data_IF_364947208935
#
_entry.id   IF_364947208935
#
_cell.length_a   1.000
_cell.length_b   1.000
_cell.length_c   1.000
_cell.angle_alpha   90.00
_cell.angle_beta   90.00
_cell.angle_gamma   90.00
#
_symmetry.space_group_name_H-M   'P 1'
#
loop_
_entity.id
_entity.type
_entity.pdbx_description
1 polymer ?
#
# COMPACT_ATOMS: atom_id res chain seq x y z
N UNK A 1 -14.26 6.56 -0.33
CA UNK A 1 -12.88 7.06 0.46
C UNK A 1 -12.23 6.27 -0.65
N UNK A 2 -10.76 6.53 -0.45
CA UNK A 2 -9.61 6.41 -1.50
C UNK A 2 -8.58 6.38 -0.77
N UNK A 3 -8.07 5.17 -0.56
CA UNK A 3 -6.79 4.95 -0.12
C UNK A 3 -5.57 5.64 -1.22
N UNK A 4 -4.48 6.39 -0.83
CA UNK A 4 -3.58 6.99 -1.48
C UNK A 4 -2.29 5.91 -1.39
N UNK A 5 -1.60 5.53 -2.33
CA UNK A 5 -0.48 4.88 -2.67
C UNK A 5 0.84 6.05 -2.75
N UNK A 6 2.51 6.03 -2.63
CA UNK A 6 3.27 6.21 -3.17
C UNK A 6 3.15 6.70 -4.51
N UNK A 7 2.75 5.51 -5.67
CA UNK A 7 2.72 4.99 -6.85
C UNK A 7 2.21 6.38 -7.38
N UNK A 8 0.70 6.87 -7.11
CA UNK A 8 -0.16 7.49 -7.25
C UNK A 8 0.67 8.60 -7.23
N UNK A 9 0.75 8.90 -6.16
CA UNK A 9 1.42 10.69 -5.61
C UNK A 9 2.53 11.01 -6.53
N UNK A 10 3.49 9.72 -6.79
CA UNK A 10 4.73 10.17 -7.90
C UNK A 10 4.36 10.39 -9.48
N UNK A 11 3.49 9.76 -9.69
CA UNK A 11 3.13 9.69 -11.20
C UNK A 11 1.84 10.38 -11.60
N UNK A 12 0.74 10.72 -10.66
CA UNK A 12 -0.01 11.33 -10.98
C UNK A 12 0.55 12.91 -11.47
N UNK A 13 -0.43 13.68 -12.44
CA UNK A 13 -0.43 15.09 -12.13
C UNK A 13 -1.36 16.00 -10.90
N UNK A 14 -0.82 16.61 -10.50
CA UNK A 14 -0.84 18.08 -9.77
C UNK A 14 -2.39 18.04 -9.43
N UNK A 15 -3.04 18.56 -10.92
CA UNK A 15 -4.57 18.47 -10.87
C UNK A 15 -5.29 17.56 -10.74
N UNK A 16 -4.99 16.30 -11.26
CA UNK A 16 -5.26 15.01 -11.02
C UNK A 16 -5.52 14.57 -9.39
N UNK A 17 -4.73 14.94 -8.60
CA UNK A 17 -3.99 14.74 -7.10
C UNK A 17 -5.63 15.74 -6.32
N UNK A 18 -5.21 16.89 -6.50
CA UNK A 18 -6.42 17.98 -6.10
C UNK A 18 -7.72 17.28 -6.73
N UNK A 19 -7.88 17.22 -7.80
CA UNK A 19 -9.58 17.10 -8.05
C UNK A 19 -9.88 16.05 -7.24
N UNK A 20 -9.04 14.28 -7.07
CA UNK A 20 -9.34 13.39 -6.27
C UNK A 20 -9.27 13.65 -4.81
N UNK A 21 -8.49 14.92 -4.04
CA UNK A 21 -9.16 15.05 -2.88
C UNK A 21 -10.11 16.28 -3.02
N UNK A 22 -10.54 17.10 -3.96
CA UNK A 22 -12.00 18.12 -3.55
C UNK A 22 -13.03 17.09 -3.89
N UNK A 23 -13.05 15.51 -4.57
CA UNK A 23 -14.17 14.94 -4.89
C UNK A 23 -14.79 13.50 -3.71
N UNK A 24 -13.49 13.47 -3.22
CA UNK A 24 -13.26 12.52 -2.46
C UNK A 24 -12.76 12.49 -1.30
N UNK A 25 -13.30 11.97 0.18
CA UNK A 25 -12.52 11.82 0.99
C UNK A 25 -10.99 10.69 0.72
N UNK A 26 -9.90 11.63 0.92
CA UNK A 26 -8.55 10.66 1.01
C UNK A 26 -8.09 10.22 1.66
N UNK A 27 -7.66 8.81 2.11
CA UNK A 27 -6.54 8.33 3.15
C UNK A 27 -5.70 8.08 2.42
N UNK A 28 -4.92 8.48 3.83
CA UNK A 28 -3.19 8.80 3.76
C UNK A 28 -3.04 7.77 5.21
N UNK A 29 -2.61 5.95 4.93
CA UNK A 29 -2.06 5.55 6.13
C UNK A 29 -0.67 6.35 6.53
N UNK A 30 -0.59 5.73 8.32
CA UNK A 30 0.77 6.38 8.68
C UNK A 30 1.94 5.68 7.88
N UNK A 31 2.06 4.37 7.39
CA UNK A 31 3.31 4.16 6.50
C UNK A 31 3.96 5.18 5.29
N UNK A 32 2.59 5.16 4.42
CA UNK A 32 2.73 6.04 3.48
C UNK A 32 3.54 7.52 3.98
N UNK A 33 3.26 8.17 4.92
CA UNK A 33 3.43 9.25 5.37
C UNK A 33 4.73 9.36 5.55
N UNK A 34 5.11 8.63 6.61
CA UNK A 34 6.39 8.09 7.13
C UNK A 34 7.13 7.47 5.53
N UNK A 35 7.03 6.80 4.46
CA UNK A 35 7.66 6.67 3.62
C UNK A 35 7.84 7.52 2.39
N UNK A 36 7.25 8.50 2.59
CA UNK A 36 7.42 10.52 1.81
C UNK A 36 7.96 10.96 2.35
N UNK A 37 7.97 10.85 3.74
CA UNK A 37 9.19 11.71 4.71
C UNK A 37 10.65 10.86 4.57
N UNK A 38 11.01 9.76 4.19
CA UNK A 38 12.65 9.11 4.13
C UNK A 38 12.58 9.13 3.08
N UNK A 39 12.09 9.08 1.70
CA UNK A 39 12.15 9.19 0.07
C UNK A 39 12.93 10.30 -0.13
N UNK A 40 13.86 10.22 -1.61
CA UNK A 40 14.53 11.31 -1.60
C UNK A 40 14.13 12.43 -1.74
N UNK A 41 14.88 14.10 -1.29
CA UNK A 41 13.99 14.82 -1.25
C UNK A 41 13.38 15.84 -2.22
N UNK A 42 13.92 15.30 -3.37
CA UNK A 42 13.05 15.18 -4.69
C UNK A 42 11.88 15.15 -5.42
N UNK A 43 11.48 13.83 -4.62
CA UNK A 43 10.49 12.58 -4.53
C UNK A 43 9.39 13.32 -3.68
N UNK A 44 10.17 13.44 -2.37
CA UNK A 44 9.06 14.29 -1.18
C UNK A 44 8.34 15.77 -1.42
N UNK A 45 9.58 16.53 -1.89
CA UNK A 45 8.68 18.07 -2.83
C UNK A 45 8.00 17.25 -3.67
N UNK A 46 7.49 16.23 -4.67
CA UNK A 46 6.79 16.25 -5.42
C UNK A 46 5.85 15.92 -5.25
N UNK A 47 5.78 14.88 -4.33
CA UNK A 47 4.55 14.29 -3.74
C UNK A 47 3.85 15.05 -3.18
N UNK A 48 4.55 16.17 -1.73
CA UNK A 48 3.75 17.12 -1.15
C UNK A 48 3.32 17.92 -1.99
N UNK A 49 3.97 18.52 -2.88
CA UNK A 49 3.28 20.25 -4.04
C UNK A 49 2.10 19.55 -4.57
N UNK A 50 1.66 18.20 -4.76
CA UNK A 50 0.80 17.43 -5.06
C UNK A 50 -0.78 17.58 -4.34
N UNK A 51 -0.60 17.86 -3.27
CA UNK A 51 -1.40 18.03 -2.46
C UNK A 51 -2.23 19.18 -1.81
N UNK A 52 -3.36 19.56 -1.95
CA UNK A 52 -4.51 20.48 -1.67
C UNK A 52 -2.91 21.90 -0.56
N UNK A 53 -3.41 22.74 -0.21
CA UNK A 53 -2.53 23.44 0.74
C UNK A 53 -3.71 23.98 1.67
N UNK A 54 -4.11 22.98 2.18
CA UNK A 54 -5.50 23.42 3.36
C UNK A 54 -5.36 22.22 4.49
N UNK A 55 -6.35 22.49 5.31
CA UNK A 55 -6.40 21.91 6.54
C UNK A 55 -7.06 20.30 6.07
N UNK A 56 -6.41 19.13 6.90
CA UNK A 56 -6.65 18.20 6.20
C UNK A 56 -7.09 17.91 4.92
N UNK A 57 -5.74 17.97 4.03
CA UNK A 57 -6.12 17.92 2.75
C UNK A 57 -6.16 16.71 2.66
N UNK A 58 -5.53 15.48 3.46
CA UNK A 58 -5.94 14.22 3.13
C UNK A 58 -6.14 13.98 4.46
N UNK A 59 -6.90 12.16 5.51
CA UNK A 59 -7.34 12.23 6.33
C UNK A 59 -6.13 10.96 7.00
N UNK A 60 -5.55 11.01 7.92
CA UNK A 60 -4.54 10.43 8.33
C UNK A 60 -5.16 8.87 8.85
N UNK A 61 -4.28 7.96 8.76
CA UNK A 61 -5.54 6.19 8.55
C UNK A 61 -3.75 5.83 9.42
N UNK A 62 -4.34 5.34 10.76
CA UNK A 62 -3.26 4.23 11.53
C UNK A 62 -2.84 3.08 10.73
N UNK A 63 -1.62 3.23 11.32
CA UNK A 63 -0.96 1.64 10.61
C UNK A 63 -1.91 0.09 10.33
N UNK A 64 -1.15 -0.66 9.84
CA UNK A 64 -1.86 -2.21 9.51
C UNK A 64 -1.91 -2.26 11.15
N UNK A 65 -0.57 -2.60 11.97
CA UNK A 65 -0.56 -3.11 13.32
C UNK A 65 -1.67 -2.18 14.12
N UNK A 66 -1.50 -1.01 14.33
CA UNK A 66 -2.75 -0.04 14.83
C UNK A 66 -4.63 -1.04 14.76
N UNK A 67 -4.33 -1.26 13.50
CA UNK A 67 -5.67 -1.52 13.29
C UNK A 67 -5.90 -3.12 13.87
N UNK A 68 -4.56 -3.74 14.19
CA UNK A 68 -4.83 -5.12 14.63
C UNK A 68 -5.00 -5.04 16.25
N UNK A 69 -4.07 -3.86 16.69
CA UNK A 69 -4.44 -3.78 18.16
C UNK A 69 -6.15 -3.45 18.28
N UNK A 70 -6.56 -2.62 17.61
CA UNK A 70 -7.91 -2.00 18.02
C UNK A 70 -8.98 -3.52 17.69
N UNK A 71 -8.90 -4.76 16.83
CA UNK A 71 -9.29 -5.69 16.43
C UNK A 71 -9.01 -7.13 17.99
N UNK A 72 -7.75 -6.60 18.38
CA UNK A 72 -8.08 -7.61 19.78
C UNK A 72 -8.27 -6.67 21.08
N UNK A 73 -8.21 -5.07 20.98
CA UNK A 73 -9.31 -4.74 22.46
C UNK A 73 -10.36 -4.99 22.00
N UNK A 74 -11.10 -4.54 20.88
CA UNK A 74 -12.57 -4.70 21.19
C UNK A 74 -13.25 -6.45 20.61
N UNK A 75 -12.70 -6.72 19.52
CA UNK A 75 -12.95 -8.29 19.30
C UNK A 75 -14.34 -7.90 18.27
N UNK A 76 -14.03 -7.18 17.59
CA UNK A 76 -14.54 -6.67 16.43
C UNK A 76 -14.06 -5.88 15.42
N UNK A 77 -14.60 -6.01 14.29
CA UNK A 77 -13.81 -5.70 12.87
C UNK A 77 -13.44 -3.90 12.71
N UNK A 78 -12.05 -3.55 12.26
CA UNK A 78 -12.11 -2.25 12.16
C UNK A 78 -12.70 -1.71 10.87
N UNK A 79 -13.25 -2.15 10.71
CA UNK A 79 -14.14 -1.27 9.15
C UNK A 79 -15.67 -0.57 9.61
N UNK A 80 -15.66 0.26 9.16
CA UNK A 80 -15.04 1.00 8.21
C UNK A 80 -13.99 1.75 8.82
N UNK A 81 -12.87 1.98 8.02
CA UNK A 81 -11.41 2.17 8.69
C UNK A 81 -11.35 3.79 8.94
N UNK A 82 -12.34 4.47 8.46
CA UNK A 82 -12.46 6.09 8.37
C UNK A 82 -12.68 5.89 9.76
N UNK A 83 -13.57 5.51 10.39
CA UNK A 83 -13.75 5.63 11.92
C UNK A 83 -12.23 5.61 13.00
N UNK A 84 -10.68 5.26 12.44
CA UNK A 84 -10.13 4.72 12.90
C UNK A 84 -8.73 6.08 12.44
N UNK A 85 -9.50 6.93 11.42
CA UNK A 85 -8.82 8.10 11.31
C UNK A 85 -8.09 8.84 12.61
N UNK A 86 -6.83 9.23 12.36
CA UNK A 86 -6.20 10.74 13.55
C UNK A 86 -7.40 11.92 13.65
N UNK A 87 -7.81 12.11 15.00
CA UNK A 87 -9.09 13.23 14.85
C UNK A 87 -8.68 14.45 14.73
N UNK A 88 -7.36 15.10 14.70
CA UNK A 88 -6.86 16.22 15.27
C UNK A 88 -6.99 16.83 13.58
N UNK A 89 -7.14 18.06 13.53
CA UNK A 89 -6.89 19.06 12.48
C UNK A 89 -5.57 19.05 12.14
N UNK A 90 -5.18 19.16 11.07
CA UNK A 90 -3.76 19.26 10.76
C UNK A 90 -3.63 19.96 9.26
N UNK A 91 -2.46 20.22 8.97
CA UNK A 91 -1.81 20.82 7.72
C UNK A 91 -0.39 20.47 8.11
N UNK A 92 -0.11 20.18 6.46
CA UNK A 92 1.39 19.78 5.99
C UNK A 92 2.20 21.14 6.03
N UNK A 93 3.57 21.37 6.83
CA UNK A 93 4.46 22.03 6.90
C UNK A 93 4.82 22.42 5.36
N UNK A 94 4.43 23.82 5.22
CA UNK A 94 4.50 24.56 3.98
C UNK A 94 6.05 23.68 3.25
N UNK A 95 7.30 23.53 4.31
CA UNK A 95 8.64 23.57 3.43
C UNK A 95 8.71 22.34 3.33
N UNK A 96 7.82 20.98 3.38
CA UNK A 96 7.53 19.93 2.88
C UNK A 96 7.48 20.20 0.95
N UNK A 97 6.50 20.98 1.21
CA UNK A 97 6.25 21.31 -0.34
C UNK A 97 7.48 22.21 -1.29
N UNK A 98 8.09 23.06 -0.22
CA UNK A 98 9.17 24.07 -1.23
C UNK A 98 10.62 22.95 -1.46
N UNK A 99 10.40 21.73 -0.70
CA UNK A 99 11.60 20.70 -0.36
C UNK A 99 12.93 21.79 0.71
N UNK A 100 12.45 22.52 1.57
CA UNK A 100 13.34 23.03 2.42
C UNK A 100 13.15 22.93 3.84
N UNK A 101 12.22 21.82 4.00
CA UNK A 101 11.98 20.85 5.25
C UNK A 101 12.99 19.96 6.00
N UNK A 102 13.30 20.55 7.45
CA UNK A 102 14.82 19.60 7.71
C UNK A 102 13.98 18.96 8.80
N UNK A 103 14.61 17.83 9.11
CA UNK A 103 14.16 16.71 10.18
C UNK A 103 14.99 17.51 11.22
N UNK A 104 14.22 17.31 12.35
CA UNK A 104 15.01 18.05 13.72
C UNK A 104 13.71 17.24 15.43
N UNK A 105 14.86 17.34 16.37
CA UNK A 105 13.87 17.40 17.54
C UNK A 105 13.51 15.89 17.38
N UNK A 106 11.98 15.79 18.01
CA UNK A 106 11.25 14.69 17.80
C UNK A 106 10.74 14.11 16.38
N UNK A 107 10.89 14.35 14.78
CA UNK A 107 10.40 14.17 13.80
C UNK A 107 11.45 13.29 13.37
N UNK A 108 13.27 13.60 13.49
CA UNK A 108 13.74 12.31 13.54
C UNK A 108 13.94 11.58 14.15
N UNK A 109 13.40 11.42 15.77
CA UNK A 109 13.39 10.73 16.14
C UNK A 109 12.01 9.21 15.68
N UNK A 110 11.45 9.69 15.73
CA UNK A 110 10.18 8.97 14.99
C UNK A 110 10.44 8.70 13.76
N UNK A 111 11.15 9.14 13.15
CA UNK A 111 11.66 8.47 11.94
C UNK A 111 12.84 7.49 11.79
N UNK A 112 13.30 7.67 12.75
CA UNK A 112 14.62 6.60 13.12
C UNK A 112 14.01 5.27 14.06
N UNK A 113 13.09 5.50 14.86
CA UNK A 113 12.20 4.39 15.26
C UNK A 113 11.13 3.99 14.15
N UNK A 114 10.29 4.76 13.53
CA UNK A 114 9.85 4.20 12.40
C UNK A 114 10.93 2.85 11.67
N UNK A 115 11.92 3.67 11.05
CA UNK A 115 13.17 2.79 9.99
C UNK A 115 13.27 1.52 10.88
N UNK A 116 13.25 1.76 11.85
CA UNK A 116 13.84 0.52 12.70
C UNK A 116 12.59 -0.65 12.95
N UNK A 117 11.83 0.10 12.97
CA UNK A 117 10.27 -1.03 13.30
C UNK A 117 10.18 -1.70 11.93
N UNK A 118 10.23 -0.96 10.51
CA UNK A 118 10.03 -1.80 9.19
C UNK A 118 11.34 -2.15 9.00
N UNK A 119 12.76 -2.54 9.26
CA UNK A 119 13.78 -3.33 9.51
C UNK A 119 13.29 -5.02 10.32
N UNK A 120 12.77 -5.19 11.31
CA UNK A 120 12.19 -5.59 12.25
C UNK A 120 10.83 -6.46 11.49
N UNK A 121 9.92 -5.80 10.79
CA UNK A 121 8.93 -5.97 10.47
C UNK A 121 9.01 -6.88 8.96
N UNK A 122 10.29 -6.28 8.70
CA UNK A 122 10.81 -6.85 7.01
C UNK A 122 11.35 -8.40 7.48
N UNK A 123 12.11 -8.45 8.59
CA UNK A 123 12.54 -9.78 9.24
C UNK A 123 11.63 -10.67 9.56
N UNK A 124 10.75 -10.53 9.70
CA UNK A 124 9.79 -11.21 10.26
C UNK A 124 8.49 -11.28 8.89
N UNK A 125 8.66 -10.69 8.22
CA UNK A 125 8.20 -10.88 6.49
C UNK A 125 8.97 -11.98 6.30
N UNK A 126 9.96 -11.88 5.99
CA UNK A 126 10.82 -13.08 5.10
C UNK A 126 10.86 -14.20 5.58
N UNK A 127 10.63 -14.60 7.22
CA UNK A 127 10.28 -15.51 7.79
C UNK A 127 9.39 -15.90 7.60
N UNK A 128 8.26 -15.02 7.27
CA UNK A 128 6.60 -15.66 7.41
C UNK A 128 7.04 -16.15 5.74
N UNK A 129 7.60 -15.89 4.69
CA UNK A 129 7.53 -15.83 3.57
C UNK A 129 8.04 -17.24 3.31
N UNK A 130 9.28 -17.39 3.94
CA UNK A 130 10.23 -19.05 4.17
C UNK A 130 9.00 -19.87 4.45
N UNK A 131 8.11 -20.13 5.14
CA UNK A 131 7.16 -20.93 5.02
C UNK A 131 5.82 -21.33 4.54
N UNK A 132 5.73 -20.07 3.99
CA UNK A 132 4.23 -19.94 3.18
C UNK A 132 4.04 -21.06 2.30
N UNK A 133 5.05 -21.67 1.73
CA UNK A 133 5.14 -22.70 1.02
C UNK A 133 3.98 -24.24 1.42
N UNK A 134 4.48 -24.37 2.83
CA UNK A 134 4.15 -25.42 3.65
C UNK A 134 2.88 -25.16 3.94
N UNK A 135 1.63 -24.43 3.44
CA UNK A 135 0.56 -24.17 3.51
C UNK A 135 0.23 -24.47 2.17
N UNK A 136 1.02 -25.14 1.04
CA UNK A 136 0.79 -25.85 -0.39
C UNK A 136 1.30 -26.91 -0.63
N UNK A 137 1.06 -27.73 0.00
CA UNK A 137 1.70 -28.98 0.04
C UNK A 137 1.57 -29.23 -1.58
N UNK A 138 0.29 -28.54 -2.59
CA UNK A 138 0.54 -28.82 -4.27
C UNK A 138 1.74 -28.59 -4.59
N UNK A 139 2.66 -27.43 -3.83
CA UNK A 139 3.78 -26.69 -4.78
C UNK A 139 5.06 -27.65 -3.91
N UNK A 140 5.17 -28.63 -3.75
CA UNK A 140 6.69 -29.56 -3.27
C UNK A 140 6.28 -30.33 -4.42
N UNK A 141 7.94 -30.55 -5.09
CA UNK A 141 8.50 -31.02 -6.17
C UNK A 141 7.83 -31.07 -7.83
N UNK A 142 6.79 -29.51 -7.84
CA UNK A 142 6.58 -29.57 -9.00
C UNK A 142 7.69 -29.36 -10.48
N UNK A 143 7.21 -29.52 -11.20
CA UNK A 143 8.54 -29.43 -12.11
C UNK A 143 8.53 -27.59 -12.39
N UNK A 144 9.13 -27.71 -13.10
CA UNK A 144 9.67 -26.12 -13.77
C UNK A 144 8.94 -25.06 -14.31
N UNK A 145 8.46 -25.96 -15.62
CA UNK A 145 7.23 -25.78 -16.37
C UNK A 145 5.83 -25.41 -16.00
N UNK A 146 5.49 -25.98 -14.77
CA UNK A 146 4.12 -26.13 -14.27
C UNK A 146 4.39 -24.91 -12.74
N UNK A 147 5.58 -24.55 -12.37
CA UNK A 147 5.35 -23.62 -11.05
C UNK A 147 4.78 -22.52 -11.54
N UNK A 148 4.79 -21.48 -12.66
CA UNK A 148 3.99 -20.60 -12.44
C UNK A 148 2.12 -20.73 -12.48
N UNK A 149 1.73 -21.71 -13.03
CA UNK A 149 0.35 -21.94 -13.01
C UNK A 149 0.01 -22.63 -11.37
N UNK A 150 1.09 -23.50 -10.84
CA UNK A 150 0.60 -23.58 -9.43
C UNK A 150 0.75 -22.53 -8.26
N UNK A 151 1.59 -21.47 -9.22
CA UNK A 151 0.75 -20.26 -7.76
C UNK A 151 -0.16 -19.39 -8.01
N UNK A 152 0.00 -19.45 -9.58
CA UNK A 152 -1.70 -18.73 -9.78
C UNK A 152 -2.59 -19.45 -9.45
N UNK A 153 -2.74 -20.74 -9.28
CA UNK A 153 -3.34 -21.68 -8.71
C UNK A 153 -3.72 -21.59 -6.72
N UNK A 154 -2.51 -21.58 -6.44
CA UNK A 154 -1.92 -20.81 -4.81
C UNK A 154 -2.54 -19.64 -4.50
N UNK A 155 -2.36 -18.65 -5.14
CA UNK A 155 -2.76 -17.35 -5.08
C UNK A 155 -4.27 -17.41 -5.35
N UNK A 156 -4.84 -17.55 -6.54
CA UNK A 156 -6.33 -17.96 -6.32
C UNK A 156 -7.14 -18.32 -5.08
N UNK A 157 -6.20 -19.30 -4.61
CA UNK A 157 -6.53 -19.99 -3.29
C UNK A 157 -6.81 -19.52 -2.21
N UNK A 158 -5.84 -18.45 -1.60
CA UNK A 158 -5.57 -17.75 -1.02
C UNK A 158 -6.64 -16.48 -0.99
N UNK A 159 -7.20 -15.93 -1.88
CA UNK A 159 -8.11 -14.76 -2.42
C UNK A 159 -9.39 -15.31 -2.19
N UNK A 160 -9.44 -16.30 -2.49
CA UNK A 160 -11.41 -16.63 -2.67
C UNK A 160 -12.30 -17.88 -1.31
N UNK A 161 -11.01 -18.55 -0.72
CA UNK A 161 -10.61 -19.77 0.37
C UNK A 161 -11.12 -18.78 1.30
N UNK A 162 -12.26 -17.82 2.16
CA UNK A 162 -12.04 -17.62 3.76
C UNK A 162 -11.86 -18.24 4.57
N UNK A 163 -12.43 -19.90 4.34
CA UNK A 163 -11.87 -21.08 5.39
C UNK A 163 -9.83 -21.42 5.23
N UNK A 164 -9.78 -21.43 4.51
CA UNK A 164 -8.09 -21.43 4.32
C UNK A 164 -7.31 -20.32 4.57
N UNK A 165 -8.05 -19.49 4.95
CA UNK A 165 -7.04 -17.93 5.31
C UNK A 165 -7.14 -18.14 7.03
N UNK A 166 -8.88 -18.43 7.74
CA UNK A 166 -8.88 -18.94 9.13
C UNK A 166 -8.44 -20.50 9.44
N UNK A 167 -7.88 -21.32 8.62
CA UNK A 167 -7.38 -22.31 9.03
C UNK A 167 -5.88 -21.93 9.28
N UNK A 168 -4.88 -21.18 8.54
CA UNK A 168 -3.80 -20.65 8.73
C UNK A 168 -3.82 -19.70 9.45
N UNK A 169 -4.56 -18.42 9.85
CA UNK A 169 -4.89 -17.74 11.30
C UNK A 169 -4.62 -18.75 12.32
N UNK A 170 -5.09 -19.97 12.57
CA UNK A 170 -5.99 -20.69 13.62
C UNK A 170 -4.31 -21.46 13.59
N UNK A 171 -3.67 -21.84 13.10
CA UNK A 171 -2.25 -22.44 12.87
C UNK A 171 -1.83 -21.03 13.88
N UNK A 172 -1.57 -20.13 13.91
CA UNK A 172 -0.65 -19.47 14.51
C UNK A 172 -1.45 -18.67 15.97
N UNK A 173 -2.36 -19.39 16.37
CA UNK A 173 -3.17 -18.68 17.73
C UNK A 173 -2.56 -20.40 18.58
N UNK A 174 -0.87 -20.21 18.77
CA UNK A 174 -0.39 -21.21 19.94
C UNK A 174 -0.19 -21.11 20.96
N UNK A 175 0.61 -20.98 21.93
CA UNK A 175 0.90 -20.88 23.41
C UNK A 175 1.70 -19.46 23.25
N UNK A 176 2.44 -18.51 22.64
CA UNK A 176 3.02 -17.62 22.24
C UNK A 176 2.02 -16.66 21.89
N UNK A 177 0.92 -16.68 21.00
CA UNK A 177 -0.19 -16.07 20.13
C UNK A 177 -0.79 -14.75 21.66
N UNK A 178 -1.01 -13.20 21.19
CA UNK A 178 -1.45 -12.47 22.43
C UNK A 178 -2.90 -13.74 23.06
N UNK A 179 -3.12 -13.67 23.98
CA UNK A 179 -4.30 -13.72 24.56
C UNK A 179 -5.37 -13.34 24.08
N UNK A 180 -5.60 -12.25 23.95
CA UNK A 180 -6.77 -11.59 23.05
C UNK A 180 -6.47 -11.55 21.60
N UNK A 181 -6.10 -12.53 20.74
CA UNK A 181 -6.00 -12.39 19.39
C UNK A 181 -7.77 -13.11 19.19
N UNK A 182 -8.27 -12.77 18.27
CA UNK A 182 -9.80 -12.48 18.31
C UNK A 182 -9.72 -14.27 17.68
N UNK A 183 -10.71 -15.29 18.31
CA UNK A 183 -11.21 -16.85 17.55
C UNK A 183 -11.33 -16.73 16.47
N UNK A 184 -10.34 -17.45 15.63
CA UNK A 184 -10.05 -17.97 14.03
C UNK A 184 -11.73 -18.03 13.32
N UNK A 185 -12.53 -18.52 13.98
CA UNK A 185 -14.03 -19.17 12.92
C UNK A 185 -14.41 -17.46 12.98
N UNK A 186 -14.58 -16.48 14.15
CA UNK A 186 -14.56 -15.28 14.12
C UNK A 186 -14.49 -13.95 13.04
N UNK A 187 -12.92 -14.12 12.36
CA UNK A 187 -12.40 -13.19 11.58
C UNK A 187 -12.74 -13.45 10.00
N UNK A 188 -13.34 -12.48 9.51
CA UNK A 188 -13.72 -12.37 8.18
C UNK A 188 -12.84 -11.43 7.35
N UNK A 189 -13.09 -11.27 5.79
CA UNK A 189 -12.84 -10.38 5.15
C UNK A 189 -13.24 -9.06 5.38
N UNK A 190 -13.44 -8.28 6.08
CA UNK A 190 -13.96 -7.20 6.71
C UNK A 190 -13.15 -6.71 8.43
N UNK A 191 -12.29 -7.76 8.53
CA UNK A 191 -10.78 -7.51 9.87
C UNK A 191 -9.73 -7.54 8.98
N UNK A 192 -9.40 -6.83 9.50
CA UNK A 192 -7.40 -6.59 9.53
C UNK A 192 -6.57 -7.74 10.06
N UNK A 193 -6.94 -8.56 10.77
CA UNK A 193 -6.35 -9.55 10.70
C UNK A 193 -6.46 -10.66 9.89
N UNK A 194 -7.47 -10.60 9.05
CA UNK A 194 -8.23 -11.87 8.11
C UNK A 194 -7.46 -11.05 6.79
N UNK A 195 -7.29 -9.62 5.94
CA UNK A 195 -6.45 -9.47 5.28
C UNK A 195 -5.43 -9.35 5.67
N UNK A 196 -4.40 -9.05 7.08
CA UNK A 196 -2.75 -9.22 7.13
C UNK A 196 -2.79 -10.91 6.38
N UNK A 197 -3.25 -11.63 7.32
CA UNK A 197 -2.99 -13.25 6.94
C UNK A 197 -2.94 -13.02 5.65
N UNK A 198 -4.39 -13.11 4.37
CA UNK A 198 -4.32 -13.44 3.24
C UNK A 198 -3.18 -12.53 2.35
N UNK A 199 -3.13 -10.82 2.88
CA UNK A 199 -2.17 -10.34 1.62
C UNK A 199 -0.65 -10.72 2.01
N UNK A 200 -0.37 -11.42 3.33
CA UNK A 200 1.04 -12.09 3.63
C UNK A 200 1.33 -13.22 2.93
N UNK A 201 0.35 -13.79 2.61
CA UNK A 201 0.69 -15.28 1.96
C UNK A 201 0.60 -14.49 0.32
N UNK A 202 -0.29 -13.88 -0.34
CA UNK A 202 -0.32 -14.07 -1.56
C UNK A 202 1.11 -13.31 -1.61
N UNK A 203 1.76 -12.06 -0.67
CA UNK A 203 2.72 -11.73 -1.50
C UNK A 203 4.13 -12.45 -1.01
N UNK A 204 3.93 -13.57 -0.22
CA UNK A 204 4.97 -14.40 0.01
C UNK A 204 4.98 -15.70 -1.20
N UNK A 205 3.75 -15.88 -1.94
CA UNK A 205 3.44 -16.60 -2.73
C UNK A 205 4.20 -15.97 -4.01
N UNK A 206 4.12 -14.49 -4.42
CA UNK A 206 5.13 -13.66 -5.51
C UNK A 206 6.61 -13.63 -4.87
N UNK A 207 7.18 -13.47 -4.26
CA UNK A 207 8.49 -13.59 -3.83
C UNK A 207 8.90 -14.85 -4.09
N UNK A 208 8.10 -16.22 -3.67
CA UNK A 208 8.12 -17.40 -3.47
C UNK A 208 8.13 -17.78 -5.06
N UNK A 209 7.58 -17.49 -5.86
CA UNK A 209 7.49 -17.65 -7.27
C UNK A 209 8.74 -16.93 -8.12
N UNK A 210 9.12 -15.87 -7.98
CA UNK A 210 9.94 -15.04 -8.68
C UNK A 210 10.97 -15.34 -7.83
N UNK A 211 11.66 -16.02 -6.93
CA UNK A 211 12.82 -16.74 -6.92
C UNK A 211 12.68 -18.47 -6.91
N UNK A 212 11.42 -18.75 -7.40
CA UNK A 212 11.91 -19.86 -7.77
C UNK A 212 11.49 -21.51 -6.69
N UNK A 213 11.03 -20.72 -5.84
CA UNK A 213 10.94 -21.22 -4.30
C UNK A 213 12.20 -21.67 -3.44
N UNK A 214 13.00 -20.69 -3.94
CA UNK A 214 14.19 -20.84 -3.36
C UNK A 214 14.50 -18.88 -2.43
N UNK A 215 14.85 -19.08 -1.41
CA UNK A 215 15.27 -17.83 -0.58
C UNK A 215 16.60 -17.88 -0.71
N UNK A 216 17.31 -16.35 -1.47
CA UNK A 216 18.38 -16.22 -1.73
C UNK A 216 19.41 -16.44 0.05
N UNK A 217 20.34 -17.07 0.41
CA UNK A 217 21.65 -17.60 1.14
C UNK A 217 22.00 -16.32 1.53
N UNK A 218 22.04 -15.01 0.51
CA UNK A 218 22.83 -13.90 1.10
C UNK A 218 21.67 -12.51 1.00
N UNK A 219 21.50 -12.47 2.24
CA UNK A 219 20.21 -11.01 1.99
C UNK A 219 20.85 -9.59 1.95
N UNK A 220 21.43 -9.79 0.74
CA UNK A 220 22.33 -7.93 0.78
C UNK A 220 21.48 -6.92 0.83
N UNK A 221 21.89 -6.07 0.96
CA UNK A 221 21.22 -4.37 0.73
C UNK A 221 19.88 -4.54 -0.38
N UNK A 222 19.79 -5.19 -1.73
CA UNK A 222 19.06 -4.96 -2.42
C UNK A 222 18.03 -6.30 -2.58
N UNK A 223 18.38 -7.01 -1.64
CA UNK A 223 16.81 -7.91 -1.37
C UNK A 223 16.41 -7.51 -0.26
N UNK A 224 16.88 -7.20 0.65
CA UNK A 224 16.58 -6.65 1.56
C UNK A 224 15.47 -5.27 1.22
N UNK A 225 15.61 -4.36 0.42
CA UNK A 225 15.13 -3.41 -0.06
C UNK A 225 13.91 -4.01 -0.83
N UNK A 226 14.05 -5.40 -2.01
CA UNK A 226 13.05 -5.26 -2.07
C UNK A 226 11.90 -6.16 -1.54
N UNK A 227 12.08 -6.40 0.27
CA UNK A 227 11.69 -7.87 0.62
C UNK A 227 10.75 -6.50 1.27
N UNK A 228 11.39 -5.09 1.91
CA UNK A 228 10.92 -4.16 2.44
C UNK A 228 9.48 -3.62 1.86
N UNK A 229 9.94 -3.33 0.30
CA UNK A 229 8.74 -3.18 -0.51
C UNK A 229 7.85 -3.55 -0.74
N UNK A 230 7.66 -5.01 -0.81
CA UNK A 230 6.85 -6.17 -1.26
C UNK A 230 6.39 -6.60 0.23
N UNK A 231 6.58 -5.83 1.57
CA UNK A 231 6.21 -5.92 2.54
C UNK A 231 4.80 -4.74 2.76
N UNK A 232 5.67 -3.26 2.15
CA UNK A 232 4.71 -2.33 2.52
C UNK A 232 3.63 -2.30 1.10
N UNK A 233 3.95 -2.44 0.25
CA UNK A 233 2.99 -3.19 -0.77
C UNK A 233 1.69 -3.96 -0.56
N UNK A 234 2.22 -4.95 0.53
CA UNK A 234 1.13 -5.45 1.05
C UNK A 234 0.33 -4.66 2.28
N UNK A 235 0.53 -4.16 3.13
CA UNK A 235 -0.01 -3.23 3.97
C UNK A 235 -0.79 -2.20 2.97
N UNK A 236 -0.23 -1.77 1.73
CA UNK A 236 -1.22 -1.00 1.10
C UNK A 236 -2.19 -1.58 0.48
N UNK A 237 -1.94 -3.01 0.14
CA UNK A 237 -3.08 -3.58 -0.24
C UNK A 237 -4.34 -4.20 0.72
N UNK A 238 -3.83 -4.40 1.86
CA UNK A 238 -4.50 -4.48 3.36
C UNK A 238 -5.67 -3.06 3.23
N UNK A 239 -4.77 -1.69 3.24
CA UNK A 239 -5.61 -0.71 2.88
C UNK A 239 -6.82 -0.21 2.42
N UNK A 240 -6.72 -0.47 1.21
CA UNK A 240 -7.01 -0.46 0.08
C UNK A 240 -8.37 -1.46 0.15
N UNK A 241 -7.95 -2.90 0.81
CA UNK A 241 -8.79 -3.54 0.93
C UNK A 241 -10.16 -3.29 1.50
N UNK A 242 -9.75 -3.20 2.56
CA UNK A 242 -10.39 -2.63 3.91
C UNK A 242 -11.30 -1.65 3.25
N UNK A 243 -10.76 -0.63 3.04
CA UNK A 243 -11.69 0.80 2.33
C UNK A 243 -12.40 0.61 1.18
N UNK A 244 -12.01 -0.30 0.64
CA UNK A 244 -12.61 -0.70 -0.88
C UNK A 244 -12.93 -0.07 -1.73
N UNK A 245 -11.42 1.22 -1.97
CA UNK A 245 -11.39 1.65 -2.90
C UNK A 245 -9.46 2.61 -2.85
N UNK A 246 -8.99 2.09 -3.81
CA UNK A 246 -7.03 2.83 -3.75
C UNK A 246 -6.97 3.26 -4.88
N UNK A 247 -6.25 4.44 -5.27
CA UNK A 247 -5.46 5.58 -5.93
C UNK A 247 -3.64 4.72 -5.88
N UNK A 248 -3.82 4.09 -7.12
CA UNK A 248 -2.44 3.38 -7.31
C UNK A 248 -1.76 2.91 -8.60
N UNK A 249 -1.16 3.29 -9.09
CA UNK A 249 -0.46 3.49 -10.48
C UNK A 249 0.60 2.00 -10.47
N UNK A 250 0.78 1.18 -9.56
CA UNK A 250 1.28 -0.21 -8.85
C UNK A 250 0.58 -1.30 -9.91
N UNK A 251 1.19 -1.55 -10.80
CA UNK A 251 -0.04 -2.82 -11.18
C UNK A 251 0.06 -3.95 -10.60
N UNK A 252 1.18 -4.04 -9.46
CA UNK A 252 1.34 -5.64 -8.65
C UNK A 252 0.80 -4.93 -7.44
N UNK A 253 0.67 -4.11 -6.66
CA UNK A 253 -0.66 -3.75 -5.86
C UNK A 253 -1.70 -3.76 -6.44
N UNK A 254 -2.50 -3.34 -7.79
CA UNK A 254 -3.86 -3.60 -8.45
C UNK A 254 -4.04 -4.56 -8.68
N UNK A 255 -3.28 -5.91 -9.05
CA UNK A 255 -3.57 -7.25 -9.08
C UNK A 255 -3.46 -7.93 -7.89
N UNK A 256 -3.15 -7.62 -6.83
CA UNK A 256 -3.36 -7.68 -5.54
C UNK A 256 -4.64 -7.96 -4.81
N UNK A 257 -4.94 -6.72 -5.28
CA UNK A 257 -6.62 -5.82 -4.68
C UNK A 257 -7.15 -6.04 -5.26
N UNK A 258 -7.45 -6.74 -6.64
CA UNK A 258 -8.78 -7.30 -7.32
C UNK A 258 -9.04 -8.55 -7.14
N UNK A 259 -7.80 -8.95 -6.97
CA UNK A 259 -7.69 -10.60 -6.57
C UNK A 259 -9.00 -10.63 -5.15
N UNK A 260 -7.68 -10.08 -4.09
CA UNK A 260 -8.60 -10.09 -3.13
C UNK A 260 -10.05 -9.53 -2.57
N UNK A 261 -10.03 -8.54 -3.47
CA UNK A 261 -11.78 -7.69 -3.55
C UNK A 261 -12.09 -7.44 -5.02
N UNK A 262 -12.86 -8.46 -5.59
CA UNK A 262 -13.11 -8.15 -7.12
C UNK A 262 -13.53 -6.74 -7.17
N UNK A 263 -14.35 -6.59 -6.25
CA UNK A 263 -15.50 -4.91 -6.33
C UNK A 263 -14.73 -3.68 -5.86
N UNK A 264 -13.15 -3.84 -5.32
CA UNK A 264 -12.35 -2.76 -5.15
C UNK A 264 -12.29 -1.48 -6.30
N UNK A 265 -12.70 -0.13 -6.06
CA UNK A 265 -12.24 0.57 -7.28
C UNK A 265 -11.20 1.26 -7.20
N UNK A 266 -10.38 1.20 -8.00
CA UNK A 266 -9.10 0.94 -8.49
C UNK A 266 -8.98 2.13 -9.26
N UNK A 267 -8.33 3.62 -8.77
CA UNK A 267 -8.27 4.86 -9.48
C UNK A 267 -7.08 5.11 -10.65
N UNK A 268 -7.54 5.04 -12.10
CA UNK A 268 -6.38 5.21 -12.81
C UNK A 268 -5.82 6.48 -12.68
N UNK A 269 -4.52 6.46 -13.87
CA UNK A 269 -3.73 7.48 -14.32
C UNK A 269 -4.67 8.61 -14.89
N UNK A 270 -5.36 9.76 -14.45
CA UNK A 270 -6.20 10.70 -15.18
C UNK A 270 -4.96 10.85 -16.72
N UNK A 271 -5.82 10.33 -17.96
CA UNK A 271 -5.17 10.53 -19.11
C UNK A 271 -5.14 12.43 -19.26
N UNK A 272 -3.64 13.04 -19.00
CA UNK A 272 -3.03 14.02 -18.91
C UNK A 272 -4.16 14.33 -20.33
N UNK A 273 -4.58 15.44 -19.65
CA UNK A 273 -5.63 16.25 -21.28
C UNK A 273 -4.71 17.23 -21.80
N UNK A 274 -4.67 16.60 -23.23
CA UNK A 274 -3.84 17.36 -24.08
C UNK A 274 -4.83 18.56 -24.63
N UNK A 275 -5.82 19.14 -23.55
CA UNK A 275 -5.81 20.21 -24.43
C UNK A 275 -5.19 21.14 -24.06
N UNK A 276 -4.61 21.82 -24.24
CA UNK A 276 -4.10 23.45 -24.35
C UNK A 276 -2.99 23.57 -25.25
N UNK A 277 -2.34 23.14 -26.46
CA UNK A 277 -1.37 23.24 -27.32
C UNK A 277 -1.90 23.37 -28.69
N UNK A 278 -2.74 24.44 -29.19
CA UNK A 278 -2.90 25.27 -29.98
C UNK A 278 -3.52 26.58 -29.88
N UNK A 279 -2.82 27.47 -29.74
CA UNK A 279 -3.16 28.53 -29.80
C UNK A 279 -1.70 29.17 -31.45
N UNK A 280 -2.70 28.97 -32.63
CA UNK A 280 -1.84 29.30 -33.66
C UNK A 280 -1.64 30.62 -33.56
N UNK A 281 -0.47 30.84 -33.71
CA UNK A 281 -0.01 32.12 -34.28
C UNK A 281 -0.63 32.52 -35.62
N UNK A 282 -2.19 33.17 -35.86
CA UNK A 282 -2.06 33.99 -37.13
C UNK A 282 -1.43 35.21 -37.35
N UNK A 283 -0.75 35.49 -38.08
CA UNK A 283 0.17 36.64 -38.30
C UNK A 283 -1.16 37.27 -39.06
N UNK A 284 -1.01 38.92 -38.71
CA UNK A 284 -1.38 39.66 -39.72
C UNK A 284 -0.63 40.30 -40.65
N UNK A 285 -0.92 39.81 -42.09
CA UNK A 285 0.45 40.54 -42.87
C UNK A 285 -1.36 41.68 -43.35
N UNK A 286 -0.13 42.35 -43.34
CA UNK A 286 -0.88 44.09 -43.61
C UNK A 286 -0.24 43.83 -45.26
N UNK A 287 -1.49 44.51 -46.11
CA UNK A 287 -1.77 44.45 -47.33
C UNK A 287 -1.90 46.23 -47.44
N UNK A 288 -0.46 46.54 -48.24
CA UNK A 288 -0.21 48.10 -49.01
C UNK A 288 -1.27 48.11 -50.25
N UNK A 289 -1.57 49.01 -50.56
CA UNK A 289 -2.78 49.32 -51.87
C UNK A 289 -1.31 49.71 -53.06
N UNK A 290 -1.38 49.50 -54.33
CA UNK A 290 -1.43 50.24 -55.81
C UNK A 290 -1.65 50.32 -56.78
N UNK A 291 -2.27 50.99 -57.31
CA UNK A 291 -2.70 51.35 -58.71
C UNK A 291 -4.66 50.80 -59.25
#
# INVERSE_FOLDING_TARGET
>A
MIVLDKSYLDGASTPSVRALCDEHIVLMSDELFFELMTTRPESQQRCFSKLPDKTNPVLLMPNVGSLLRYEMEHQAPCTPVDRHRLPDAFQFNAKLRDGTFVFEGQVLKDLEAWEKRTADDTQGFIERWSIVHQFFPELNGIEWKDFPRAIEEARNKTATNAEFIRDIYASFLDEDAPKNAPPADTISPEWAFFRWVQCQILCGLRLFGRYQGRIPDSQGKAFMEKAEHAMLDSYHVIHGSLAGAMATLDKEIREDLLLVLPSCVVIPPAAASTAGANNGLQGDAAQAPRA
#
